data_IF_632512559849
#
_entry.id   IF_632512559849
#
_cell.length_a   1.000
_cell.length_b   1.000
_cell.length_c   1.000
_cell.angle_alpha   90.00
_cell.angle_beta   90.00
_cell.angle_gamma   90.00
#
_symmetry.space_group_name_H-M   'P 1'
#
loop_
_entity.id
_entity.type
_entity.pdbx_description
1 polymer ?
2 non-polymer ?
3 non-polymer ?
4 water ?
#
# COMPACT_ATOMS: atom_id res chain seq x y z
N UNK A 1 -4.38 -4.91 4.64
CA UNK A 1 -3.92 -5.77 5.78
C UNK A 1 -4.74 -5.60 7.06
N UNK A 2 -5.38 -4.45 7.25
CA UNK A 2 -6.12 -4.03 8.46
C UNK A 2 -7.14 -2.97 8.09
N UNK A 3 -7.92 -2.46 9.08
CA UNK A 3 -9.09 -1.61 8.81
C UNK A 3 -8.72 -0.26 8.18
N UNK A 4 -7.48 0.21 8.36
CA UNK A 4 -6.93 1.40 7.67
C UNK A 4 -6.91 1.20 6.17
N UNK A 5 -6.24 0.14 5.71
CA UNK A 5 -6.14 -0.25 4.29
C UNK A 5 -7.52 -0.61 3.74
N UNK A 6 -8.40 -1.20 4.58
CA UNK A 6 -9.78 -1.51 4.16
C UNK A 6 -10.53 -0.23 3.73
N UNK A 7 -10.46 0.81 4.54
CA UNK A 7 -11.16 2.09 4.24
C UNK A 7 -10.50 2.72 3.01
N UNK A 8 -9.15 2.77 2.96
CA UNK A 8 -8.41 3.33 1.81
C UNK A 8 -8.86 2.64 0.51
N UNK A 9 -8.87 1.29 0.51
CA UNK A 9 -9.23 0.48 -0.68
C UNK A 9 -10.63 0.84 -1.16
N UNK A 10 -11.57 0.97 -0.23
CA UNK A 10 -12.99 1.26 -0.51
C UNK A 10 -13.10 2.62 -1.25
N UNK A 11 -12.28 3.57 -0.84
CA UNK A 11 -12.24 4.91 -1.49
C UNK A 11 -11.59 4.77 -2.86
N UNK A 12 -10.45 4.06 -2.96
CA UNK A 12 -9.74 3.99 -4.25
C UNK A 12 -10.61 3.30 -5.29
N UNK A 13 -11.30 2.22 -4.92
CA UNK A 13 -11.99 1.33 -5.90
C UNK A 13 -13.19 2.05 -6.51
N UNK A 14 -13.80 3.01 -5.82
CA UNK A 14 -15.04 3.65 -6.34
C UNK A 14 -14.87 5.15 -6.60
N UNK A 15 -13.92 5.82 -5.94
CA UNK A 15 -13.90 7.30 -5.98
C UNK A 15 -12.61 7.84 -6.58
N UNK A 16 -11.87 7.09 -7.38
CA UNK A 16 -10.65 7.66 -8.02
C UNK A 16 -10.69 7.38 -9.52
N UNK A 17 -10.06 8.30 -10.28
CA UNK A 17 -9.80 8.14 -11.72
C UNK A 17 -8.33 8.51 -11.93
N UNK A 18 -7.80 8.13 -13.07
CA UNK A 18 -6.45 8.60 -13.47
C UNK A 18 -6.67 9.86 -14.31
N UNK A 19 -6.17 11.01 -13.84
CA UNK A 19 -6.23 12.29 -14.56
C UNK A 19 -4.88 12.54 -15.26
N UNK A 20 -4.90 12.96 -16.52
CA UNK A 20 -3.66 13.29 -17.28
C UNK A 20 -3.80 14.71 -17.86
N UNK A 21 -2.93 15.62 -17.42
CA UNK A 21 -2.81 17.01 -17.97
C UNK A 21 -1.48 17.06 -18.73
N UNK A 22 -1.12 18.23 -19.26
CA UNK A 22 0.23 18.45 -19.87
C UNK A 22 1.36 18.40 -18.85
N UNK A 23 1.06 18.43 -17.55
CA UNK A 23 2.05 18.34 -16.43
C UNK A 23 2.19 16.92 -15.88
N UNK A 24 1.52 15.90 -16.43
CA UNK A 24 1.65 14.48 -16.05
C UNK A 24 0.34 13.77 -15.70
N UNK A 25 0.50 12.55 -15.17
CA UNK A 25 -0.59 11.69 -14.62
C UNK A 25 -0.72 11.88 -13.12
N UNK A 26 -1.95 12.06 -12.61
CA UNK A 26 -2.26 12.28 -11.18
C UNK A 26 -3.38 11.35 -10.74
N UNK A 27 -3.28 10.83 -9.53
CA UNK A 27 -4.46 10.32 -8.79
C UNK A 27 -5.44 11.50 -8.69
N UNK A 28 -6.71 11.25 -8.97
CA UNK A 28 -7.75 12.28 -8.89
C UNK A 28 -8.92 11.68 -8.09
N UNK A 29 -9.29 12.34 -7.01
CA UNK A 29 -10.38 11.93 -6.08
C UNK A 29 -11.71 12.55 -6.55
N UNK A 30 -12.67 11.69 -6.91
CA UNK A 30 -14.06 12.11 -7.14
C UNK A 30 -14.77 12.25 -5.82
N UNK A 31 -15.54 13.32 -5.62
CA UNK A 31 -16.13 13.65 -4.30
C UNK A 31 -17.66 13.46 -4.33
N UNK A 32 -18.33 13.93 -5.39
CA UNK A 32 -19.80 13.75 -5.58
C UNK A 32 -20.12 14.20 -7.00
N UNK A 33 -21.26 13.71 -7.52
CA UNK A 33 -21.77 14.08 -8.87
C UNK A 33 -20.59 13.98 -9.86
N UNK A 34 -20.24 15.06 -10.57
CA UNK A 34 -19.11 15.02 -11.56
C UNK A 34 -18.00 15.92 -11.03
N UNK A 35 -17.89 16.08 -9.72
CA UNK A 35 -16.93 17.02 -9.07
C UNK A 35 -15.79 16.20 -8.47
N UNK A 36 -14.56 16.55 -8.85
CA UNK A 36 -13.34 15.89 -8.34
C UNK A 36 -12.32 16.94 -7.87
N UNK A 37 -11.23 16.48 -7.28
CA UNK A 37 -10.13 17.40 -6.84
C UNK A 37 -8.80 16.88 -7.39
N UNK A 38 -7.87 17.81 -7.54
CA UNK A 38 -6.50 17.51 -8.04
C UNK A 38 -5.57 18.60 -7.51
N UNK A 39 -4.25 18.36 -7.34
CA UNK A 39 -3.35 19.46 -6.95
C UNK A 39 -3.36 20.57 -8.01
N UNK A 40 -3.32 21.82 -7.54
CA UNK A 40 -3.40 22.99 -8.45
C UNK A 40 -2.21 22.99 -9.42
N UNK A 41 -1.05 22.48 -9.01
CA UNK A 41 0.14 22.38 -9.91
C UNK A 41 -0.06 21.43 -11.11
N UNK A 42 -1.14 20.65 -11.17
CA UNK A 42 -1.55 19.85 -12.36
C UNK A 42 -1.90 20.77 -13.54
N UNK A 43 -2.20 22.05 -13.28
CA UNK A 43 -2.54 23.07 -14.31
C UNK A 43 -3.69 22.59 -15.22
N UNK A 44 -4.85 22.31 -14.64
CA UNK A 44 -6.00 21.81 -15.43
C UNK A 44 -6.36 22.87 -16.45
N UNK A 45 -6.63 22.48 -17.70
CA UNK A 45 -7.16 23.36 -18.75
C UNK A 45 -8.59 23.05 -19.12
N UNK A 46 -8.96 23.34 -20.39
CA UNK A 46 -10.33 23.20 -20.94
C UNK A 46 -10.63 21.73 -21.22
N UNK A 47 -9.60 20.93 -21.45
CA UNK A 47 -9.67 19.47 -21.77
C UNK A 47 -8.68 18.74 -20.82
N UNK A 48 -9.12 17.59 -20.33
CA UNK A 48 -8.29 16.71 -19.47
C UNK A 48 -8.54 15.26 -19.92
N UNK A 49 -7.58 14.35 -19.72
CA UNK A 49 -7.81 12.91 -19.99
C UNK A 49 -8.18 12.23 -18.69
N UNK A 50 -9.29 11.49 -18.65
CA UNK A 50 -9.81 10.76 -17.46
C UNK A 50 -9.82 9.27 -17.84
N UNK A 51 -8.92 8.48 -17.25
CA UNK A 51 -8.76 7.04 -17.62
C UNK A 51 -8.57 6.97 -19.15
N UNK A 52 -7.72 7.85 -19.70
CA UNK A 52 -7.26 7.91 -21.11
C UNK A 52 -8.37 8.26 -22.09
N UNK A 53 -9.44 8.89 -21.62
CA UNK A 53 -10.55 9.40 -22.48
C UNK A 53 -10.59 10.93 -22.41
N UNK A 54 -10.60 11.55 -23.59
CA UNK A 54 -10.70 13.01 -23.74
C UNK A 54 -12.00 13.50 -23.10
N UNK A 55 -11.91 14.45 -22.17
CA UNK A 55 -13.04 14.91 -21.31
C UNK A 55 -12.99 16.45 -21.24
N UNK A 56 -14.12 17.09 -21.55
CA UNK A 56 -14.27 18.55 -21.41
C UNK A 56 -14.32 18.88 -19.91
N UNK A 57 -13.64 19.95 -19.52
CA UNK A 57 -13.70 20.50 -18.15
C UNK A 57 -14.82 21.54 -18.15
N UNK A 58 -15.89 21.31 -17.38
CA UNK A 58 -17.02 22.26 -17.33
C UNK A 58 -16.72 23.44 -16.43
N UNK A 59 -15.93 23.26 -15.37
CA UNK A 59 -15.53 24.33 -14.44
C UNK A 59 -14.26 23.88 -13.71
N UNK A 60 -13.38 24.80 -13.35
CA UNK A 60 -12.21 24.50 -12.52
C UNK A 60 -11.88 25.72 -11.67
N UNK A 61 -11.65 25.49 -10.39
CA UNK A 61 -11.41 26.58 -9.43
C UNK A 61 -10.25 26.21 -8.51
N UNK A 62 -9.15 26.97 -8.62
CA UNK A 62 -7.99 26.90 -7.72
C UNK A 62 -8.35 27.59 -6.40
N UNK A 63 -8.45 26.83 -5.34
CA UNK A 63 -8.92 27.37 -4.04
C UNK A 63 -7.81 28.17 -3.38
N UNK A 64 -8.21 29.26 -2.71
CA UNK A 64 -7.36 30.10 -1.84
C UNK A 64 -8.12 30.40 -0.56
N UNK A 65 -7.42 30.59 0.56
CA UNK A 65 -8.09 30.95 1.82
C UNK A 65 -8.44 32.45 1.77
N UNK A 66 -9.16 32.90 2.79
CA UNK A 66 -9.64 34.30 2.87
C UNK A 66 -8.48 35.26 3.19
N UNK A 67 -7.26 34.80 3.43
CA UNK A 67 -6.04 35.68 3.36
C UNK A 67 -5.51 35.77 1.91
N UNK A 68 -6.18 35.18 0.92
CA UNK A 68 -5.75 35.11 -0.50
C UNK A 68 -4.41 34.35 -0.50
N UNK A 69 -4.33 33.26 0.27
CA UNK A 69 -3.16 32.34 0.24
C UNK A 69 -3.54 31.05 -0.49
N UNK A 70 -2.65 30.55 -1.35
CA UNK A 70 -2.81 29.26 -2.06
C UNK A 70 -3.20 28.13 -1.08
N UNK A 71 -4.18 27.29 -1.43
CA UNK A 71 -4.48 26.01 -0.71
C UNK A 71 -3.98 24.77 -1.50
N UNK A 72 -3.62 24.93 -2.77
CA UNK A 72 -3.04 23.86 -3.65
C UNK A 72 -4.11 22.82 -4.02
N UNK A 73 -5.40 23.11 -3.78
CA UNK A 73 -6.54 22.25 -4.22
C UNK A 73 -7.19 22.95 -5.43
N UNK A 74 -7.40 22.23 -6.53
CA UNK A 74 -8.28 22.64 -7.64
C UNK A 74 -9.53 21.74 -7.65
N UNK A 75 -10.70 22.34 -7.62
CA UNK A 75 -11.98 21.62 -7.75
C UNK A 75 -12.36 21.66 -9.22
N UNK A 76 -12.61 20.49 -9.77
CA UNK A 76 -12.90 20.30 -11.21
C UNK A 76 -14.29 19.69 -11.38
N UNK A 77 -15.08 20.24 -12.28
CA UNK A 77 -16.34 19.58 -12.71
C UNK A 77 -16.13 19.02 -14.10
N UNK A 78 -16.36 17.70 -14.28
CA UNK A 78 -15.99 16.93 -15.49
C UNK A 78 -17.25 16.71 -16.34
N UNK A 79 -17.15 16.89 -17.65
CA UNK A 79 -18.21 16.49 -18.61
C UNK A 79 -18.20 14.97 -18.84
N UNK A 80 -18.48 14.24 -17.76
CA UNK A 80 -18.48 12.76 -17.69
C UNK A 80 -19.93 12.27 -17.68
N UNK A 81 -20.18 11.08 -18.23
CA UNK A 81 -21.54 10.50 -18.34
C UNK A 81 -21.91 9.72 -17.09
N UNK A 82 -21.16 9.83 -16.01
CA UNK A 82 -21.37 8.99 -14.82
C UNK A 82 -21.02 9.81 -13.57
N UNK A 83 -21.79 9.66 -12.49
CA UNK A 83 -21.52 10.33 -11.21
C UNK A 83 -20.62 9.48 -10.33
N UNK A 84 -19.87 10.15 -9.45
CA UNK A 84 -19.14 9.52 -8.33
C UNK A 84 -20.13 9.21 -7.20
N UNK A 85 -19.85 8.12 -6.51
CA UNK A 85 -20.45 7.90 -5.16
C UNK A 85 -20.20 9.15 -4.32
N UNK A 86 -21.23 9.66 -3.65
CA UNK A 86 -21.09 10.84 -2.78
C UNK A 86 -20.36 10.43 -1.49
N UNK A 87 -19.13 10.95 -1.32
CA UNK A 87 -18.30 10.68 -0.08
C UNK A 87 -18.15 11.95 0.75
N UNK A 88 -19.01 12.96 0.57
CA UNK A 88 -18.83 14.21 1.35
C UNK A 88 -18.99 13.96 2.86
N UNK A 89 -19.76 12.95 3.30
CA UNK A 89 -19.91 12.69 4.75
C UNK A 89 -18.63 12.12 5.36
N UNK A 90 -17.61 11.75 4.56
CA UNK A 90 -16.32 11.28 5.12
C UNK A 90 -15.28 12.42 5.23
N UNK A 91 -15.66 13.65 4.86
CA UNK A 91 -14.76 14.84 4.96
C UNK A 91 -14.85 15.46 6.35
N UNK A 92 -13.69 15.80 6.94
CA UNK A 92 -13.64 16.54 8.19
C UNK A 92 -14.26 17.93 8.05
N UNK A 93 -14.86 18.41 9.12
CA UNK A 93 -15.38 19.81 9.13
C UNK A 93 -14.29 20.82 9.50
N UNK A 94 -13.34 20.44 10.36
CA UNK A 94 -12.32 21.38 10.92
C UNK A 94 -10.89 20.91 10.62
N UNK A 95 -9.93 21.85 10.74
CA UNK A 95 -8.48 21.56 10.63
C UNK A 95 -8.12 20.68 11.85
N UNK A 96 -7.32 19.65 11.70
CA UNK A 96 -7.03 18.72 12.81
C UNK A 96 -5.72 17.98 12.54
N UNK A 97 -5.20 17.33 13.57
CA UNK A 97 -4.12 16.32 13.51
C UNK A 97 -4.79 14.94 13.52
N UNK A 98 -4.10 13.91 13.05
CA UNK A 98 -4.66 12.54 12.90
C UNK A 98 -3.63 11.49 13.31
N UNK A 99 -4.10 10.34 13.77
CA UNK A 99 -3.20 9.17 13.89
C UNK A 99 -3.45 8.19 12.73
N UNK A 100 -2.39 7.49 12.37
CA UNK A 100 -2.47 6.21 11.64
C UNK A 100 -3.20 6.47 10.32
N UNK A 101 -2.59 7.28 9.45
CA UNK A 101 -3.13 7.57 8.10
C UNK A 101 -2.50 6.66 7.04
N UNK A 102 -3.20 6.51 5.91
CA UNK A 102 -2.75 5.75 4.71
C UNK A 102 -2.81 6.74 3.55
N UNK A 103 -1.73 6.76 2.76
CA UNK A 103 -1.68 7.49 1.46
C UNK A 103 -1.85 6.46 0.35
N UNK A 104 -2.83 6.67 -0.52
CA UNK A 104 -3.21 5.72 -1.59
C UNK A 104 -3.10 6.36 -2.97
N UNK A 105 -2.42 5.67 -3.89
CA UNK A 105 -2.10 6.18 -5.23
C UNK A 105 -2.56 5.18 -6.26
N UNK A 106 -3.10 5.64 -7.37
CA UNK A 106 -3.39 4.75 -8.50
C UNK A 106 -3.08 5.48 -9.81
N UNK A 107 -1.93 5.17 -10.40
CA UNK A 107 -1.56 5.67 -11.75
C UNK A 107 -1.03 4.51 -12.57
N UNK A 108 -0.65 4.76 -13.84
CA UNK A 108 0.04 3.79 -14.74
C UNK A 108 1.37 3.34 -14.10
N UNK A 109 2.11 4.27 -13.51
CA UNK A 109 3.43 4.06 -12.86
C UNK A 109 3.22 3.27 -11.54
N UNK A 110 2.23 3.66 -10.74
CA UNK A 110 2.00 3.12 -9.37
C UNK A 110 0.55 2.67 -9.20
N UNK A 111 0.12 1.53 -9.82
CA UNK A 111 -1.22 0.99 -9.59
C UNK A 111 -1.34 0.32 -8.21
N UNK A 112 -2.50 0.51 -7.55
CA UNK A 112 -2.85 -0.23 -6.33
C UNK A 112 -1.75 -0.06 -5.29
N UNK A 113 -1.25 1.18 -5.11
CA UNK A 113 -0.23 1.53 -4.11
C UNK A 113 -0.88 2.09 -2.84
N UNK A 114 -0.51 1.53 -1.67
CA UNK A 114 -1.00 1.94 -0.33
C UNK A 114 0.20 2.07 0.59
N UNK A 115 0.35 3.21 1.24
CA UNK A 115 1.50 3.55 2.13
C UNK A 115 0.98 3.90 3.52
N UNK A 116 1.35 3.14 4.57
CA UNK A 116 1.02 3.52 5.94
C UNK A 116 1.98 4.64 6.37
N UNK A 117 1.49 5.87 6.44
CA UNK A 117 2.38 7.04 6.65
C UNK A 117 2.42 7.40 8.12
N UNK A 118 1.51 6.88 8.95
CA UNK A 118 1.55 7.07 10.41
C UNK A 118 0.90 8.35 10.83
N UNK A 119 1.47 9.02 11.83
CA UNK A 119 0.92 10.25 12.46
C UNK A 119 0.92 11.42 11.47
N UNK A 120 -0.17 12.17 11.44
CA UNK A 120 -0.31 13.37 10.54
C UNK A 120 -0.44 14.63 11.40
N UNK A 121 0.46 15.58 11.20
CA UNK A 121 0.50 16.87 11.91
C UNK A 121 -0.27 17.94 11.11
N UNK A 122 -1.09 18.72 11.78
CA UNK A 122 -1.58 20.00 11.20
C UNK A 122 -0.39 20.96 11.16
N UNK A 123 0.33 21.02 10.05
CA UNK A 123 1.60 21.74 9.90
C UNK A 123 1.32 23.24 9.66
N UNK A 124 0.31 23.52 8.85
CA UNK A 124 -0.17 24.88 8.55
C UNK A 124 0.54 25.47 7.36
N UNK A 125 1.44 26.42 7.62
CA UNK A 125 2.14 27.18 6.56
C UNK A 125 3.28 26.31 6.00
N UNK A 126 3.40 26.28 4.68
CA UNK A 126 4.52 25.66 3.94
C UNK A 126 4.82 26.52 2.74
N UNK A 127 6.11 26.80 2.53
CA UNK A 127 6.60 27.30 1.22
C UNK A 127 6.76 26.13 0.27
N UNK A 128 5.75 25.88 -0.57
CA UNK A 128 5.64 24.69 -1.42
C UNK A 128 6.10 25.04 -2.84
N UNK A 129 7.29 24.57 -3.24
CA UNK A 129 7.84 24.93 -4.56
C UNK A 129 7.93 26.44 -4.74
N UNK A 130 8.25 27.18 -3.69
CA UNK A 130 8.32 28.66 -3.75
C UNK A 130 6.97 29.37 -3.53
N UNK A 131 5.86 28.66 -3.33
CA UNK A 131 4.52 29.30 -3.21
C UNK A 131 4.05 29.20 -1.77
N UNK A 132 3.81 30.32 -1.05
CA UNK A 132 3.23 30.28 0.30
C UNK A 132 1.89 29.51 0.23
N UNK A 133 1.76 28.49 1.07
CA UNK A 133 0.57 27.59 1.04
C UNK A 133 0.06 27.39 2.46
N UNK A 134 -1.27 27.38 2.66
CA UNK A 134 -1.85 27.16 4.00
C UNK A 134 -2.54 25.78 4.10
N UNK A 135 -2.91 25.40 5.32
CA UNK A 135 -3.71 24.16 5.62
C UNK A 135 -2.96 22.89 5.16
N UNK A 136 -1.65 22.85 5.38
CA UNK A 136 -0.80 21.69 5.02
C UNK A 136 -0.78 20.68 6.17
N UNK A 137 -0.98 19.42 5.81
CA UNK A 137 -0.79 18.24 6.68
C UNK A 137 0.59 17.69 6.37
N UNK A 138 1.32 17.22 7.39
CA UNK A 138 2.68 16.63 7.22
C UNK A 138 2.73 15.22 7.82
N UNK A 139 3.45 14.33 7.16
CA UNK A 139 3.68 12.93 7.63
C UNK A 139 5.12 12.58 7.32
N UNK A 140 5.71 11.71 8.14
CA UNK A 140 7.16 11.43 8.12
C UNK A 140 7.30 10.19 7.24
N UNK A 141 7.06 10.34 5.95
CA UNK A 141 7.37 9.28 4.95
C UNK A 141 8.04 9.94 3.76
N UNK A 142 9.14 9.33 3.25
CA UNK A 142 9.85 9.81 2.07
C UNK A 142 9.08 9.49 0.78
N UNK A 143 8.05 10.30 0.54
CA UNK A 143 7.20 10.26 -0.68
C UNK A 143 8.01 10.77 -1.90
N UNK A 144 7.63 10.34 -3.09
CA UNK A 144 8.39 10.54 -4.34
C UNK A 144 7.46 11.08 -5.42
N UNK A 145 8.07 11.58 -6.49
CA UNK A 145 7.42 11.96 -7.77
C UNK A 145 6.58 10.76 -8.22
N UNK A 146 5.34 11.03 -8.59
CA UNK A 146 4.33 10.03 -8.98
C UNK A 146 3.20 9.92 -7.96
N UNK A 147 3.38 10.44 -6.74
CA UNK A 147 2.38 10.31 -5.64
C UNK A 147 1.45 11.53 -5.51
N UNK A 148 1.66 12.59 -6.31
CA UNK A 148 0.81 13.81 -6.16
C UNK A 148 -0.61 13.46 -6.56
N UNK A 149 -1.57 13.94 -5.73
CA UNK A 149 -3.00 13.66 -5.92
C UNK A 149 -3.40 12.45 -5.12
N UNK A 150 -2.41 11.73 -4.56
CA UNK A 150 -2.68 10.56 -3.71
C UNK A 150 -3.67 10.93 -2.61
N UNK A 151 -4.50 10.00 -2.20
CA UNK A 151 -5.57 10.29 -1.19
C UNK A 151 -5.03 9.89 0.18
N UNK A 152 -5.15 10.80 1.12
CA UNK A 152 -4.80 10.54 2.55
C UNK A 152 -6.09 10.25 3.31
N UNK A 153 -6.18 9.07 3.94
CA UNK A 153 -7.35 8.66 4.75
C UNK A 153 -6.92 8.20 6.15
N UNK A 154 -7.86 8.29 7.06
CA UNK A 154 -7.89 7.47 8.31
C UNK A 154 -9.10 6.56 8.20
N UNK A 155 -9.21 5.58 9.10
CA UNK A 155 -10.48 4.83 9.24
C UNK A 155 -11.59 5.89 9.43
N UNK A 156 -12.48 5.96 8.47
CA UNK A 156 -13.72 6.72 8.53
C UNK A 156 -13.58 8.08 7.90
N UNK A 157 -12.37 8.59 7.60
CA UNK A 157 -12.22 9.97 7.08
C UNK A 157 -11.26 10.08 5.89
N UNK A 158 -11.65 10.92 4.93
CA UNK A 158 -10.81 11.33 3.77
C UNK A 158 -10.32 12.74 4.14
N UNK A 159 -9.01 12.90 4.41
CA UNK A 159 -8.53 14.12 5.12
C UNK A 159 -7.70 15.02 4.20
N UNK A 160 -7.24 14.55 3.04
CA UNK A 160 -6.35 15.38 2.22
C UNK A 160 -5.88 14.70 0.94
N UNK A 161 -5.17 15.49 0.12
CA UNK A 161 -4.55 14.98 -1.12
C UNK A 161 -3.07 15.40 -1.12
N UNK A 162 -2.21 14.46 -1.45
CA UNK A 162 -0.73 14.61 -1.45
C UNK A 162 -0.32 15.68 -2.46
N UNK A 163 0.49 16.68 -2.05
CA UNK A 163 0.89 17.80 -2.96
C UNK A 163 2.41 17.99 -3.04
N UNK A 164 3.20 17.36 -2.19
CA UNK A 164 4.67 17.46 -2.29
C UNK A 164 5.43 16.76 -1.20
N UNK A 165 6.75 16.88 -1.26
CA UNK A 165 7.62 16.36 -0.18
C UNK A 165 8.99 17.01 -0.21
N UNK A 166 9.83 16.71 0.77
CA UNK A 166 11.22 17.24 0.84
C UNK A 166 12.24 16.08 0.90
N UNK A 167 11.84 14.85 0.56
CA UNK A 167 12.72 13.67 0.57
C UNK A 167 12.59 12.86 1.86
N UNK A 168 12.25 13.50 2.98
CA UNK A 168 12.09 12.88 4.32
C UNK A 168 10.62 12.94 4.80
N UNK A 169 9.97 14.06 4.52
CA UNK A 169 8.54 14.33 4.88
C UNK A 169 7.69 14.46 3.61
N UNK A 170 6.40 14.15 3.74
CA UNK A 170 5.40 14.34 2.67
C UNK A 170 4.34 15.32 3.18
N UNK A 171 3.72 16.04 2.25
CA UNK A 171 2.75 17.13 2.55
C UNK A 171 1.45 16.93 1.78
N UNK A 172 0.31 17.15 2.46
CA UNK A 172 -1.01 17.00 1.82
C UNK A 172 -1.77 18.31 2.06
N UNK A 173 -2.57 18.73 1.10
CA UNK A 173 -3.57 19.80 1.27
C UNK A 173 -4.81 19.23 1.97
N UNK A 174 -5.30 19.90 2.99
CA UNK A 174 -6.52 19.47 3.72
C UNK A 174 -7.70 19.42 2.76
N UNK A 175 -8.57 18.41 2.94
CA UNK A 175 -9.95 18.49 2.39
C UNK A 175 -10.90 18.78 3.57
N UNK A 176 -11.74 19.77 3.38
CA UNK A 176 -12.77 20.19 4.35
C UNK A 176 -14.16 20.07 3.71
N UNK A 177 -15.13 19.63 4.49
CA UNK A 177 -16.55 19.51 4.05
C UNK A 177 -17.03 20.82 3.40
N UNK A 178 -16.65 21.96 3.98
CA UNK A 178 -17.09 23.29 3.50
C UNK A 178 -16.67 23.56 2.07
N UNK A 179 -15.66 22.88 1.49
CA UNK A 179 -15.25 23.14 0.09
C UNK A 179 -16.32 22.62 -0.90
N UNK A 180 -17.22 21.72 -0.49
CA UNK A 180 -18.08 20.91 -1.42
C UNK A 180 -19.57 21.03 -1.10
N UNK A 181 -19.96 22.08 -0.37
CA UNK A 181 -21.40 22.43 -0.18
C UNK A 181 -21.94 22.98 -1.51
N UNK A 182 -23.20 22.69 -1.82
CA UNK A 182 -23.89 23.04 -3.10
C UNK A 182 -25.29 23.60 -2.81
N UNK B 2 8.86 1.34 -10.73
CA UNK B 2 9.50 0.99 -12.04
C UNK B 2 9.78 -0.51 -12.17
N UNK B 3 11.06 -0.93 -12.22
CA UNK B 3 11.39 -2.36 -12.21
C UNK B 3 10.96 -3.03 -10.90
N UNK B 4 11.01 -2.29 -9.78
CA UNK B 4 10.58 -2.74 -8.44
C UNK B 4 9.08 -3.05 -8.39
N UNK B 5 8.23 -2.13 -8.86
CA UNK B 5 6.76 -2.38 -8.96
C UNK B 5 6.45 -3.43 -10.03
N UNK B 6 7.10 -3.45 -11.20
CA UNK B 6 6.96 -4.55 -12.19
C UNK B 6 7.25 -5.89 -11.52
N UNK B 7 8.39 -5.96 -10.83
CA UNK B 7 8.89 -7.22 -10.22
C UNK B 7 7.88 -7.71 -9.20
N UNK B 8 7.40 -6.85 -8.32
CA UNK B 8 6.41 -7.20 -7.28
C UNK B 8 5.16 -7.73 -7.97
N UNK B 9 4.69 -7.08 -9.05
CA UNK B 9 3.49 -7.54 -9.83
C UNK B 9 3.69 -8.90 -10.47
N UNK B 10 4.90 -9.19 -11.01
CA UNK B 10 5.22 -10.46 -11.71
C UNK B 10 5.15 -11.63 -10.72
N UNK B 11 5.67 -11.38 -9.51
CA UNK B 11 5.65 -12.38 -8.40
C UNK B 11 4.21 -12.57 -7.91
N UNK B 12 3.47 -11.48 -7.73
CA UNK B 12 2.04 -11.52 -7.31
C UNK B 12 1.26 -12.41 -8.29
N UNK B 13 1.31 -12.08 -9.58
CA UNK B 13 0.43 -12.65 -10.63
C UNK B 13 0.66 -14.16 -10.76
N UNK B 14 1.91 -14.62 -10.84
CA UNK B 14 2.20 -16.07 -11.04
C UNK B 14 2.47 -16.87 -9.76
N UNK B 15 2.99 -16.25 -8.69
CA UNK B 15 3.52 -17.02 -7.54
C UNK B 15 2.73 -16.80 -6.24
N UNK B 16 1.65 -16.04 -6.21
CA UNK B 16 0.96 -15.71 -4.94
C UNK B 16 -0.45 -16.30 -5.00
N UNK B 17 -0.86 -17.06 -3.97
CA UNK B 17 -2.21 -17.66 -3.85
C UNK B 17 -2.82 -17.27 -2.51
N UNK B 18 -4.15 -17.39 -2.38
CA UNK B 18 -4.86 -17.19 -1.09
C UNK B 18 -4.92 -18.53 -0.35
N UNK B 19 -4.25 -18.63 0.80
CA UNK B 19 -4.30 -19.84 1.62
C UNK B 19 -5.28 -19.55 2.77
N UNK B 20 -6.16 -20.49 3.07
CA UNK B 20 -7.08 -20.38 4.24
C UNK B 20 -6.85 -21.60 5.14
N UNK B 21 -6.49 -21.34 6.40
CA UNK B 21 -6.32 -22.35 7.47
C UNK B 21 -7.47 -22.17 8.46
N UNK B 22 -7.44 -22.92 9.58
CA UNK B 22 -8.41 -22.77 10.69
C UNK B 22 -8.41 -21.31 11.16
N UNK B 23 -7.31 -20.58 10.96
CA UNK B 23 -7.13 -19.20 11.51
C UNK B 23 -7.61 -18.11 10.55
N UNK B 24 -7.97 -18.45 9.31
CA UNK B 24 -8.41 -17.50 8.29
C UNK B 24 -7.42 -17.39 7.14
N UNK B 25 -7.40 -16.24 6.47
CA UNK B 25 -6.75 -16.13 5.14
C UNK B 25 -5.36 -15.51 5.29
N UNK B 26 -4.44 -16.06 4.49
CA UNK B 26 -3.01 -15.67 4.46
C UNK B 26 -2.53 -15.56 3.00
N UNK B 27 -1.73 -14.52 2.73
CA UNK B 27 -1.01 -14.42 1.45
C UNK B 27 0.02 -15.57 1.44
N UNK B 28 -0.05 -16.45 0.46
CA UNK B 28 0.89 -17.60 0.38
C UNK B 28 1.79 -17.44 -0.85
N UNK B 29 3.10 -17.66 -0.69
CA UNK B 29 4.07 -17.64 -1.80
C UNK B 29 4.41 -19.06 -2.26
N UNK B 30 4.09 -19.38 -3.52
CA UNK B 30 4.54 -20.60 -4.16
C UNK B 30 5.95 -20.44 -4.69
N UNK B 31 6.82 -21.39 -4.42
CA UNK B 31 8.29 -21.20 -4.68
C UNK B 31 8.72 -22.04 -5.90
N UNK B 32 8.33 -23.30 -5.95
CA UNK B 32 8.61 -24.23 -7.07
C UNK B 32 7.77 -25.48 -6.93
N UNK B 33 7.56 -26.24 -8.00
CA UNK B 33 6.82 -27.53 -7.95
C UNK B 33 5.51 -27.29 -7.17
N UNK B 34 5.24 -28.07 -6.11
CA UNK B 34 4.02 -27.85 -5.26
C UNK B 34 4.45 -27.35 -3.87
N UNK B 35 5.58 -26.66 -3.79
CA UNK B 35 6.21 -26.19 -2.52
C UNK B 35 5.91 -24.71 -2.36
N UNK B 36 5.26 -24.36 -1.23
CA UNK B 36 4.91 -22.97 -0.87
C UNK B 36 5.36 -22.65 0.56
N UNK B 37 5.33 -21.38 0.90
CA UNK B 37 5.62 -20.92 2.28
C UNK B 37 4.46 -20.06 2.81
N UNK B 38 4.36 -20.08 4.11
CA UNK B 38 3.30 -19.36 4.88
C UNK B 38 3.90 -19.11 6.27
N UNK B 39 3.49 -18.06 7.01
CA UNK B 39 3.94 -17.88 8.39
C UNK B 39 3.53 -19.06 9.28
N UNK B 40 4.39 -19.44 10.23
CA UNK B 40 4.14 -20.60 11.13
C UNK B 40 2.86 -20.34 11.94
N UNK B 41 2.60 -19.08 12.31
CA UNK B 41 1.37 -18.72 13.09
C UNK B 41 0.08 -19.02 12.34
N UNK B 42 0.10 -19.38 11.05
CA UNK B 42 -1.08 -19.77 10.25
C UNK B 42 -1.65 -21.11 10.75
N UNK B 43 -0.85 -21.88 11.46
CA UNK B 43 -1.33 -23.18 12.05
C UNK B 43 -1.88 -24.07 10.94
N UNK B 44 -1.01 -24.39 9.98
CA UNK B 44 -1.37 -25.29 8.86
C UNK B 44 -1.73 -26.67 9.44
N UNK B 45 -2.80 -27.25 8.90
CA UNK B 45 -3.29 -28.58 9.31
C UNK B 45 -3.06 -29.62 8.24
N UNK B 46 -3.95 -30.62 8.19
CA UNK B 46 -3.85 -31.71 7.20
C UNK B 46 -4.44 -31.24 5.87
N UNK B 47 -5.36 -30.28 5.95
CA UNK B 47 -6.10 -29.73 4.78
C UNK B 47 -5.93 -28.22 4.83
N UNK B 48 -5.85 -27.61 3.66
CA UNK B 48 -5.79 -26.13 3.47
C UNK B 48 -6.66 -25.80 2.25
N UNK B 49 -7.19 -24.58 2.21
CA UNK B 49 -7.90 -24.08 1.00
C UNK B 49 -6.91 -23.19 0.25
N UNK B 50 -6.74 -23.44 -1.04
CA UNK B 50 -5.86 -22.67 -1.96
C UNK B 50 -6.79 -22.04 -3.01
N UNK B 51 -6.99 -20.72 -2.98
CA UNK B 51 -7.96 -20.02 -3.86
C UNK B 51 -9.31 -20.73 -3.76
N UNK B 52 -9.74 -21.02 -2.53
CA UNK B 52 -11.06 -21.59 -2.14
C UNK B 52 -11.20 -23.06 -2.53
N UNK B 53 -10.13 -23.74 -2.95
CA UNK B 53 -10.15 -25.20 -3.25
C UNK B 53 -9.57 -25.99 -2.07
N UNK B 54 -10.35 -26.90 -1.47
CA UNK B 54 -9.89 -27.87 -0.44
C UNK B 54 -8.70 -28.66 -1.00
N UNK B 55 -7.55 -28.61 -0.32
CA UNK B 55 -6.25 -29.15 -0.80
C UNK B 55 -5.59 -29.93 0.33
N UNK B 56 -5.21 -31.18 0.09
CA UNK B 56 -4.43 -31.96 1.07
C UNK B 56 -3.03 -31.33 1.19
N UNK B 57 -2.58 -31.12 2.42
CA UNK B 57 -1.16 -30.77 2.71
C UNK B 57 -0.40 -32.08 2.95
N UNK B 58 0.48 -32.40 2.02
CA UNK B 58 1.26 -33.67 2.08
C UNK B 58 2.33 -33.58 3.15
N UNK B 59 2.91 -32.39 3.34
CA UNK B 59 3.99 -32.19 4.32
C UNK B 59 3.96 -30.74 4.78
N UNK B 60 4.29 -30.52 6.06
CA UNK B 60 4.47 -29.16 6.62
C UNK B 60 5.70 -29.21 7.52
N UNK B 61 6.63 -28.27 7.32
CA UNK B 61 7.85 -28.11 8.14
C UNK B 61 7.90 -26.71 8.73
N UNK B 62 7.81 -26.60 10.07
CA UNK B 62 7.95 -25.34 10.81
C UNK B 62 9.46 -25.10 10.94
N UNK B 63 10.06 -24.24 10.12
CA UNK B 63 11.54 -24.16 9.98
C UNK B 63 12.17 -23.62 11.28
N UNK B 64 13.32 -24.18 11.58
CA UNK B 64 14.20 -23.74 12.69
C UNK B 64 15.62 -23.76 12.15
N UNK B 65 16.49 -22.93 12.69
CA UNK B 65 17.89 -22.88 12.18
C UNK B 65 18.77 -23.86 12.99
N UNK B 66 20.07 -23.85 12.72
CA UNK B 66 21.00 -24.85 13.34
C UNK B 66 21.30 -24.51 14.80
N UNK B 67 20.88 -23.35 15.31
CA UNK B 67 20.85 -23.05 16.76
C UNK B 67 19.55 -23.58 17.41
N UNK B 68 18.72 -24.23 16.61
CA UNK B 68 17.42 -24.81 17.07
C UNK B 68 16.55 -23.64 17.48
N UNK B 69 16.57 -22.56 16.69
CA UNK B 69 15.71 -21.38 16.96
C UNK B 69 14.65 -21.25 15.87
N UNK B 70 13.41 -20.89 16.26
CA UNK B 70 12.31 -20.61 15.32
C UNK B 70 12.74 -19.61 14.23
N UNK B 71 12.28 -19.86 12.99
CA UNK B 71 12.37 -18.88 11.87
C UNK B 71 10.99 -18.34 11.44
N UNK B 72 9.89 -18.90 11.95
CA UNK B 72 8.51 -18.41 11.73
C UNK B 72 8.06 -18.64 10.26
N UNK B 73 8.77 -19.47 9.51
CA UNK B 73 8.40 -19.90 8.12
C UNK B 73 7.96 -21.35 8.26
N UNK B 74 6.83 -21.68 7.65
CA UNK B 74 6.41 -23.07 7.45
C UNK B 74 6.44 -23.37 5.96
N UNK B 75 7.23 -24.38 5.56
CA UNK B 75 7.23 -24.86 4.16
C UNK B 75 6.16 -25.95 4.02
N UNK B 76 5.32 -25.86 3.00
CA UNK B 76 4.25 -26.88 2.75
C UNK B 76 4.45 -27.51 1.36
N UNK B 77 4.16 -28.80 1.24
CA UNK B 77 4.02 -29.53 -0.04
C UNK B 77 2.53 -29.83 -0.24
N UNK B 78 1.96 -29.35 -1.34
CA UNK B 78 0.49 -29.34 -1.57
C UNK B 78 0.13 -30.45 -2.58
N UNK B 79 -0.97 -31.17 -2.32
CA UNK B 79 -1.52 -32.20 -3.24
C UNK B 79 -2.39 -31.47 -4.28
N UNK B 80 -1.78 -30.94 -5.34
CA UNK B 80 -2.49 -30.19 -6.42
C UNK B 80 -1.77 -30.34 -7.76
N UNK B 81 -2.53 -30.27 -8.85
CA UNK B 81 -2.01 -30.54 -10.20
C UNK B 81 -1.09 -29.41 -10.62
N UNK B 82 -1.50 -28.16 -10.41
CA UNK B 82 -0.70 -26.99 -10.85
C UNK B 82 0.66 -27.00 -10.14
N UNK B 83 1.69 -26.69 -10.92
CA UNK B 83 3.07 -26.46 -10.43
C UNK B 83 3.31 -24.95 -10.39
N UNK B 84 3.95 -24.45 -9.34
CA UNK B 84 4.35 -23.02 -9.27
C UNK B 84 5.53 -22.74 -10.20
N UNK B 85 5.56 -21.55 -10.79
CA UNK B 85 6.71 -21.04 -11.56
C UNK B 85 7.93 -21.00 -10.64
N UNK B 86 9.04 -21.67 -10.99
CA UNK B 86 10.24 -21.71 -10.10
C UNK B 86 10.79 -20.29 -9.95
N UNK B 87 11.02 -19.83 -8.70
CA UNK B 87 11.58 -18.50 -8.39
C UNK B 87 12.73 -18.63 -7.39
N UNK B 88 13.30 -19.83 -7.24
CA UNK B 88 14.41 -20.07 -6.29
C UNK B 88 15.60 -19.21 -6.64
N UNK B 89 15.78 -18.86 -7.92
CA UNK B 89 16.94 -18.06 -8.38
C UNK B 89 16.78 -16.60 -7.97
N UNK B 90 15.61 -16.20 -7.43
CA UNK B 90 15.40 -14.82 -6.93
C UNK B 90 15.55 -14.73 -5.40
N UNK B 91 15.83 -15.85 -4.72
CA UNK B 91 16.04 -15.91 -3.24
C UNK B 91 17.47 -15.54 -2.90
N UNK B 92 17.68 -14.63 -1.92
CA UNK B 92 19.03 -14.29 -1.46
C UNK B 92 19.77 -15.53 -0.91
N UNK B 93 21.08 -15.55 -1.14
CA UNK B 93 21.97 -16.62 -0.62
C UNK B 93 22.25 -16.35 0.86
N UNK B 94 22.35 -15.07 1.23
CA UNK B 94 22.85 -14.61 2.56
C UNK B 94 21.86 -13.64 3.22
N UNK B 95 22.02 -13.44 4.53
CA UNK B 95 21.32 -12.38 5.30
C UNK B 95 21.82 -11.02 4.79
N UNK B 96 20.94 -10.01 4.65
CA UNK B 96 21.34 -8.68 4.11
C UNK B 96 20.33 -7.60 4.49
N UNK B 97 20.74 -6.34 4.34
CA UNK B 97 19.91 -5.11 4.36
C UNK B 97 19.47 -4.78 2.92
N UNK B 98 18.35 -4.06 2.76
CA UNK B 98 17.80 -3.73 1.42
C UNK B 98 17.21 -2.30 1.43
N UNK B 99 17.12 -1.68 0.26
CA UNK B 99 16.35 -0.42 0.08
C UNK B 99 15.14 -0.65 -0.83
N UNK B 100 14.13 0.21 -0.72
CA UNK B 100 13.12 0.37 -1.79
C UNK B 100 12.33 -0.94 -1.93
N UNK B 101 11.96 -1.56 -0.79
CA UNK B 101 11.21 -2.83 -0.80
C UNK B 101 9.70 -2.56 -0.89
N UNK B 102 8.98 -3.54 -1.41
CA UNK B 102 7.52 -3.56 -1.59
C UNK B 102 6.99 -4.80 -0.88
N UNK B 103 5.92 -4.61 -0.12
CA UNK B 103 5.16 -5.68 0.55
C UNK B 103 3.88 -5.86 -0.27
N UNK B 104 3.63 -7.09 -0.74
CA UNK B 104 2.53 -7.44 -1.67
C UNK B 104 1.52 -8.41 -1.02
N UNK B 105 0.33 -7.89 -0.74
CA UNK B 105 -0.78 -8.58 0.00
C UNK B 105 -1.79 -9.11 -1.01
N UNK B 106 -2.27 -10.33 -0.80
CA UNK B 106 -3.27 -10.95 -1.67
C UNK B 106 -4.20 -11.85 -0.86
N UNK B 107 -5.38 -11.34 -0.51
CA UNK B 107 -6.44 -12.15 0.16
C UNK B 107 -7.79 -11.81 -0.49
N UNK B 108 -8.87 -12.45 -0.05
CA UNK B 108 -10.24 -12.15 -0.59
C UNK B 108 -10.63 -10.71 -0.24
N UNK B 109 -10.20 -10.24 0.93
CA UNK B 109 -10.49 -8.86 1.44
C UNK B 109 -9.58 -7.82 0.79
N UNK B 110 -8.31 -8.19 0.48
CA UNK B 110 -7.22 -7.28 0.02
C UNK B 110 -6.58 -7.91 -1.22
N UNK B 111 -7.28 -7.92 -2.37
CA UNK B 111 -6.76 -8.54 -3.57
C UNK B 111 -5.70 -7.62 -4.22
N UNK B 112 -4.62 -8.17 -4.73
CA UNK B 112 -3.64 -7.31 -5.45
C UNK B 112 -3.38 -5.95 -4.75
N UNK B 113 -2.91 -5.90 -3.48
CA UNK B 113 -2.53 -4.63 -2.78
C UNK B 113 -1.00 -4.51 -2.64
N UNK B 114 -0.38 -3.39 -3.03
CA UNK B 114 1.10 -3.14 -3.00
C UNK B 114 1.46 -2.02 -2.03
N UNK B 115 2.27 -2.36 -1.02
CA UNK B 115 2.64 -1.44 0.10
C UNK B 115 4.14 -1.20 0.05
N UNK B 116 4.59 -0.05 -0.50
CA UNK B 116 5.99 0.35 -0.48
C UNK B 116 6.36 0.54 1.00
N UNK B 117 7.42 -0.11 1.47
CA UNK B 117 7.83 -0.01 2.90
C UNK B 117 9.16 0.72 3.01
N UNK B 118 9.95 0.67 1.92
CA UNK B 118 11.21 1.42 1.76
C UNK B 118 12.37 0.63 2.33
N UNK B 119 13.06 1.23 3.28
CA UNK B 119 14.32 0.69 3.83
C UNK B 119 14.00 -0.49 4.73
N UNK B 120 14.70 -1.58 4.47
CA UNK B 120 14.59 -2.87 5.22
C UNK B 120 15.92 -3.19 5.92
N UNK B 121 15.91 -3.35 7.24
CA UNK B 121 17.12 -3.69 8.03
C UNK B 121 17.19 -5.21 8.32
N UNK B 122 18.36 -5.82 8.24
CA UNK B 122 18.67 -7.11 8.92
C UNK B 122 18.62 -6.89 10.44
N UNK B 123 17.47 -7.18 11.08
CA UNK B 123 17.22 -6.87 12.51
C UNK B 123 17.75 -8.02 13.37
N UNK B 124 17.55 -9.25 12.89
CA UNK B 124 18.04 -10.51 13.48
C UNK B 124 17.05 -11.07 14.50
N UNK B 125 17.38 -10.95 15.79
CA UNK B 125 16.67 -11.60 16.90
C UNK B 125 15.42 -10.80 17.25
N UNK B 126 14.30 -11.49 17.39
CA UNK B 126 13.03 -10.88 17.85
C UNK B 126 12.29 -11.88 18.73
N UNK B 127 11.73 -11.40 19.83
CA UNK B 127 10.79 -12.22 20.63
C UNK B 127 9.40 -12.00 20.05
N UNK B 128 8.95 -12.94 19.23
CA UNK B 128 7.69 -12.80 18.47
C UNK B 128 6.59 -13.61 19.15
N UNK B 129 5.63 -12.93 19.80
CA UNK B 129 4.52 -13.62 20.49
C UNK B 129 5.03 -14.54 21.58
N UNK B 130 6.15 -14.18 22.22
CA UNK B 130 6.78 -14.98 23.29
C UNK B 130 7.76 -16.04 22.77
N UNK B 131 7.90 -16.17 21.44
CA UNK B 131 8.85 -17.16 20.85
C UNK B 131 10.10 -16.45 20.34
N UNK B 132 11.29 -16.83 20.87
CA UNK B 132 12.57 -16.38 20.31
C UNK B 132 12.68 -16.78 18.84
N UNK B 133 12.95 -15.79 17.97
CA UNK B 133 12.92 -15.93 16.49
C UNK B 133 14.17 -15.28 15.88
N UNK B 134 14.75 -15.95 14.90
CA UNK B 134 15.92 -15.42 14.17
C UNK B 134 15.56 -14.92 12.76
N UNK B 135 16.56 -14.25 12.12
CA UNK B 135 16.53 -13.85 10.68
C UNK B 135 15.31 -12.98 10.38
N UNK B 136 15.01 -12.04 11.25
CA UNK B 136 13.92 -11.06 11.06
C UNK B 136 14.45 -9.84 10.30
N UNK B 137 13.76 -9.48 9.22
CA UNK B 137 13.86 -8.16 8.51
C UNK B 137 12.87 -7.16 9.13
N UNK B 138 13.27 -5.90 9.27
CA UNK B 138 12.41 -4.85 9.88
C UNK B 138 12.26 -3.68 8.90
N UNK B 139 11.06 -3.09 8.89
CA UNK B 139 10.74 -1.86 8.10
C UNK B 139 9.78 -1.03 8.94
N UNK B 140 9.74 0.29 8.72
CA UNK B 140 8.67 1.12 9.32
C UNK B 140 7.31 0.58 8.89
N UNK B 141 6.34 0.63 9.80
CA UNK B 141 4.98 0.12 9.53
C UNK B 141 4.05 0.66 10.62
N UNK B 142 3.82 1.99 10.60
CA UNK B 142 3.02 2.66 11.64
C UNK B 142 1.51 2.46 11.42
N UNK B 143 1.06 1.24 11.65
CA UNK B 143 -0.31 0.76 11.41
C UNK B 143 -0.43 -0.52 12.26
N UNK B 144 -1.63 -0.81 12.72
CA UNK B 144 -1.95 -2.13 13.33
C UNK B 144 -2.57 -2.94 12.19
N UNK B 145 -1.77 -3.84 11.63
CA UNK B 145 -2.17 -4.80 10.58
C UNK B 145 -2.67 -6.10 11.25
N UNK B 146 -3.52 -6.85 10.55
CA UNK B 146 -3.90 -8.22 10.93
C UNK B 146 -2.81 -9.23 10.57
N UNK B 147 -3.19 -10.50 10.59
CA UNK B 147 -2.31 -11.69 10.45
C UNK B 147 -1.95 -12.01 8.99
N UNK B 148 -2.63 -11.49 7.97
CA UNK B 148 -2.67 -12.14 6.63
C UNK B 148 -1.28 -12.12 5.96
N UNK B 149 -0.45 -11.16 6.30
CA UNK B 149 0.94 -11.05 5.80
C UNK B 149 1.01 -10.79 4.30
N UNK B 150 2.15 -11.12 3.69
CA UNK B 150 2.43 -10.68 2.32
C UNK B 150 3.89 -10.92 1.97
N UNK B 151 4.20 -10.73 0.71
CA UNK B 151 5.53 -11.07 0.16
C UNK B 151 6.35 -9.80 0.09
N UNK B 152 7.62 -9.84 0.55
CA UNK B 152 8.51 -8.66 0.49
C UNK B 152 9.52 -8.85 -0.65
N UNK B 153 9.55 -7.88 -1.57
CA UNK B 153 10.48 -7.95 -2.75
C UNK B 153 11.25 -6.65 -2.86
N UNK B 154 12.38 -6.76 -3.52
CA UNK B 154 13.16 -5.60 -4.03
C UNK B 154 13.26 -5.79 -5.54
N UNK B 155 13.85 -4.86 -6.28
CA UNK B 155 14.19 -5.17 -7.68
C UNK B 155 15.06 -6.42 -7.69
N UNK B 156 14.59 -7.48 -8.33
CA UNK B 156 15.36 -8.69 -8.62
C UNK B 156 15.37 -9.72 -7.51
N UNK B 157 14.78 -9.47 -6.34
CA UNK B 157 14.87 -10.45 -5.22
C UNK B 157 13.55 -10.58 -4.45
N UNK B 158 13.26 -11.83 -4.09
CA UNK B 158 12.16 -12.15 -3.14
C UNK B 158 12.80 -12.41 -1.77
N UNK B 159 12.67 -11.47 -0.85
CA UNK B 159 13.54 -11.40 0.36
C UNK B 159 12.84 -11.95 1.59
N UNK B 160 11.51 -12.00 1.64
CA UNK B 160 10.89 -12.42 2.91
C UNK B 160 9.37 -12.41 2.84
N UNK B 161 8.77 -12.93 3.90
CA UNK B 161 7.29 -12.91 4.07
C UNK B 161 6.98 -12.22 5.41
N UNK B 162 5.97 -11.34 5.40
CA UNK B 162 5.55 -10.58 6.60
C UNK B 162 5.01 -11.50 7.71
N UNK B 163 5.56 -11.41 8.92
CA UNK B 163 5.13 -12.30 10.04
C UNK B 163 4.56 -11.55 11.25
N UNK B 164 4.75 -10.23 11.39
CA UNK B 164 4.16 -9.48 12.51
C UNK B 164 4.55 -8.01 12.54
N UNK B 165 4.29 -7.37 13.69
CA UNK B 165 4.57 -5.93 13.86
C UNK B 165 4.20 -5.46 15.25
N UNK B 166 4.64 -4.27 15.63
CA UNK B 166 4.46 -3.71 17.01
C UNK B 166 3.75 -2.35 16.93
N UNK B 167 3.07 -2.05 15.82
CA UNK B 167 2.30 -0.80 15.60
C UNK B 167 3.14 0.37 15.07
N UNK B 168 4.47 0.29 15.18
CA UNK B 168 5.46 1.25 14.66
C UNK B 168 6.33 0.59 13.58
N UNK B 169 6.69 -0.68 13.80
CA UNK B 169 7.59 -1.43 12.89
C UNK B 169 6.91 -2.72 12.44
N UNK B 170 7.29 -3.16 11.26
CA UNK B 170 6.83 -4.41 10.61
C UNK B 170 8.00 -5.36 10.50
N UNK B 171 7.70 -6.66 10.59
CA UNK B 171 8.73 -7.72 10.67
C UNK B 171 8.42 -8.79 9.62
N UNK B 172 9.45 -9.24 8.92
CA UNK B 172 9.39 -10.29 7.90
C UNK B 172 10.43 -11.34 8.21
N UNK B 173 10.10 -12.61 8.01
CA UNK B 173 11.06 -13.73 8.08
C UNK B 173 11.83 -13.76 6.77
N UNK B 174 13.14 -13.85 6.82
CA UNK B 174 13.96 -13.98 5.59
C UNK B 174 13.61 -15.25 4.82
N UNK B 175 13.64 -15.18 3.47
CA UNK B 175 13.69 -16.37 2.62
C UNK B 175 15.14 -16.45 2.10
N UNK B 176 15.71 -17.62 2.23
CA UNK B 176 17.10 -17.91 1.76
C UNK B 176 17.06 -19.06 0.76
N UNK B 177 18.02 -19.06 -0.16
CA UNK B 177 18.10 -20.05 -1.25
C UNK B 177 18.24 -21.46 -0.64
N UNK B 178 19.00 -21.55 0.45
CA UNK B 178 19.35 -22.87 1.08
C UNK B 178 18.12 -23.55 1.68
N UNK B 179 17.00 -22.85 1.89
CA UNK B 179 15.81 -23.50 2.49
C UNK B 179 15.12 -24.48 1.51
N UNK B 180 15.42 -24.32 0.21
CA UNK B 180 14.73 -25.00 -0.91
C UNK B 180 15.70 -25.81 -1.80
N UNK B 181 16.97 -25.90 -1.44
CA UNK B 181 17.94 -26.80 -2.14
C UNK B 181 17.64 -28.26 -1.78
X LIG C 1 -10.29 -25.19 8.35
X LIG C 1 -10.86 -24.04 7.84
X LIG C 1 -10.30 -23.43 6.73
X LIG C 1 -9.18 -23.97 6.13
X LIG C 1 -8.65 -25.11 6.65
X LIG C 1 -10.35 -28.63 11.04
X LIG C 1 -10.78 -28.28 12.40
X LIG C 1 -9.04 -28.20 9.29
X LIG C 1 -10.66 -30.01 10.64
X LIG C 1 -9.71 -27.78 10.21
X LIG C 1 -9.85 -26.28 10.41
X LIG C 1 -9.16 -25.75 7.75
X LIG C 1 -7.57 -25.67 6.05
X LIG C 1 -10.80 -25.76 9.48
X LIG D 1 11.94 -27.84 0.81
X LIG D 1 10.98 -29.01 0.93
X LIG D 1 12.14 -27.58 -0.92
X LIG D 1 13.56 -28.48 1.17
#
# INVERSE_FOLDING_TARGET
>A
MGPGFDFAQAIMKKNTVIARTEKGEFTMLGVYDRVAVIPTHASVGEIIYINDVETRVLDACALRDLTDTNLEITIVKLDRNQKFRDIRHFLPRCEDDYNDAVLSVHTSKFPNMYIPVGQVTNYGFLNLGGTPTHRILMYNFPTRAGQCGGVVTTTGKVIGIHVGGNGAQGFAAMLLHSYFTD
>B
MGPGFDFAQAIMKKNTVIARTEKGEFTMLGVYDRVAVIPTHASVGEIIYINDVETRVLDACALRDLTDTNLEITIVKLDRNQKFRDIRHFLPRCEDDYNDAVLSVHTSKFPNMYIPVGQVTNYGFLNLGGTPTHRILMYNFPTRAGQCGGVVTTTGKVIGIHVGGNGAQGFAAMLLHSYFTD
>C hetero
1 TT3 C4 C5 C6 C7 C8 N C O C1 C2 C3 C9 F O1
>D hetero
1 DMS S O C1 C2
#
